data_IF_642568442377
#
_entry.id   IF_642568442377
#
_cell.length_a   1.000
_cell.length_b   1.000
_cell.length_c   1.000
_cell.angle_alpha   90.00
_cell.angle_beta   90.00
_cell.angle_gamma   90.00
#
_symmetry.space_group_name_H-M   'P 1'
#
loop_
_entity.id
_entity.type
_entity.pdbx_description
1 polymer ?
#
# COMPACT_ATOMS: atom_id res chain seq x y z
N UNK A 1 64.18 88.67 -21.78
CA UNK A 1 64.88 88.70 -20.93
C UNK A 1 64.23 87.32 -20.24
N UNK A 2 65.10 86.69 -19.55
CA UNK A 2 65.28 85.30 -19.11
C UNK A 2 63.71 84.87 -18.35
N UNK A 3 63.30 83.46 -18.17
CA UNK A 3 64.18 82.63 -17.40
C UNK A 3 63.56 81.56 -17.92
N UNK A 4 64.34 79.61 -18.06
CA UNK A 4 64.21 78.32 -18.35
C UNK A 4 63.64 78.05 -16.87
N UNK A 5 62.35 77.52 -16.34
CA UNK A 5 62.56 76.66 -15.42
C UNK A 5 61.47 75.39 -15.47
N UNK A 6 62.22 74.23 -16.01
CA UNK A 6 61.20 73.18 -16.51
C UNK A 6 61.33 72.31 -14.54
N UNK A 7 59.59 71.87 -14.62
CA UNK A 7 59.53 71.28 -13.76
C UNK A 7 58.68 69.64 -14.15
N UNK A 8 58.80 68.82 -13.52
CA UNK A 8 58.90 67.08 -13.89
C UNK A 8 57.14 66.70 -13.68
N UNK A 9 57.00 65.86 -14.64
CA UNK A 9 55.71 65.52 -14.95
C UNK A 9 55.37 64.00 -14.19
N UNK A 10 54.54 64.04 -13.36
CA UNK A 10 54.23 62.70 -12.68
C UNK A 10 53.06 62.07 -13.28
N UNK A 11 53.21 61.35 -14.13
CA UNK A 11 51.94 60.38 -14.41
C UNK A 11 51.48 59.24 -13.69
N UNK A 12 50.16 60.14 -13.75
CA UNK A 12 49.66 58.73 -12.20
C UNK A 12 48.58 58.09 -13.20
N UNK A 13 49.03 56.36 -13.58
CA UNK A 13 47.88 55.48 -13.89
C UNK A 13 47.22 54.85 -13.08
N UNK A 14 45.85 54.94 -13.83
CA UNK A 14 44.90 54.81 -13.34
C UNK A 14 44.82 53.17 -13.83
N UNK A 15 44.99 52.36 -12.62
CA UNK A 15 44.99 50.89 -13.10
C UNK A 15 43.15 50.30 -12.88
N UNK A 16 42.54 49.88 -13.94
CA UNK A 16 41.29 49.55 -13.90
C UNK A 16 41.16 48.07 -13.97
N UNK A 17 40.90 47.38 -12.60
CA UNK A 17 40.79 45.84 -12.57
C UNK A 17 39.31 45.45 -12.75
N UNK A 18 39.27 44.28 -14.17
CA UNK A 18 37.87 44.04 -14.29
C UNK A 18 38.17 43.03 -13.93
N UNK A 19 36.98 42.78 -12.91
CA UNK A 19 36.59 41.87 -12.27
C UNK A 19 35.37 40.96 -12.72
N UNK A 20 36.54 39.52 -13.41
CA UNK A 20 36.13 38.24 -13.77
C UNK A 20 34.92 37.44 -12.87
N UNK A 21 33.66 37.79 -12.56
CA UNK A 21 32.83 36.88 -11.37
C UNK A 21 32.87 35.74 -12.34
N UNK A 22 33.75 34.35 -11.71
CA UNK A 22 33.32 32.90 -12.21
C UNK A 22 32.34 32.46 -11.28
N UNK A 23 30.97 32.31 -12.05
CA UNK A 23 30.06 31.67 -11.65
C UNK A 23 30.14 30.29 -11.57
N UNK A 24 29.88 29.41 -10.26
CA UNK A 24 30.08 27.94 -10.24
C UNK A 24 29.01 27.24 -11.02
N UNK A 25 29.51 26.58 -11.97
CA UNK A 25 28.32 25.62 -12.44
C UNK A 25 27.75 24.98 -12.05
N UNK A 26 27.19 24.64 -11.17
CA UNK A 26 26.53 23.99 -10.26
C UNK A 26 25.71 22.94 -10.98
N UNK A 27 26.45 21.39 -11.55
CA UNK A 27 25.90 20.38 -12.24
C UNK A 27 25.10 19.89 -11.64
N UNK A 28 23.28 19.85 -11.61
CA UNK A 28 22.65 19.22 -10.91
C UNK A 28 22.59 18.04 -11.84
N UNK A 29 22.60 16.82 -11.05
CA UNK A 29 22.67 15.36 -11.27
C UNK A 29 21.24 15.13 -11.50
N UNK A 30 21.11 14.53 -12.37
CA UNK A 30 19.23 14.42 -12.98
C UNK A 30 18.87 13.43 -12.50
N UNK A 31 18.57 12.72 -11.29
CA UNK A 31 18.27 11.14 -10.75
C UNK A 31 17.35 10.59 -12.16
N UNK A 32 18.08 9.76 -12.21
CA UNK A 32 17.32 8.79 -12.81
C UNK A 32 16.36 8.08 -12.14
N UNK A 33 14.91 7.96 -12.32
CA UNK A 33 14.12 7.69 -11.86
C UNK A 33 14.09 6.02 -12.35
N UNK A 34 14.16 4.80 -10.95
CA UNK A 34 14.39 3.58 -11.43
C UNK A 34 13.05 3.50 -11.58
N UNK A 35 12.86 2.70 -12.70
CA UNK A 35 11.52 1.93 -13.04
C UNK A 35 11.38 0.81 -12.11
N UNK A 36 10.05 0.78 -10.74
CA UNK A 36 9.96 0.01 -10.20
C UNK A 36 9.62 -1.61 -11.10
N UNK A 37 10.56 -2.40 -10.55
CA UNK A 37 10.25 -3.62 -11.60
C UNK A 37 9.31 -4.34 -10.59
N UNK A 38 8.10 -4.33 -10.93
CA UNK A 38 6.81 -5.29 -10.97
C UNK A 38 7.01 -6.35 -10.75
N UNK A 39 5.94 -7.35 -9.54
CA UNK A 39 6.41 -8.61 -9.23
C UNK A 39 5.65 -9.53 -10.08
N UNK A 40 5.89 -10.42 -11.06
CA UNK A 40 5.76 -11.37 -11.71
C UNK A 40 5.02 -12.56 -11.17
N UNK A 41 4.30 -13.90 -12.02
CA UNK A 41 4.06 -14.94 -11.39
C UNK A 41 3.19 -15.09 -10.31
N UNK A 42 2.53 -13.91 -10.22
CA UNK A 42 0.86 -14.21 -9.52
C UNK A 42 -0.16 -14.70 -10.33
N UNK A 43 -1.18 -15.66 -9.67
CA UNK A 43 -2.12 -15.94 -10.64
C UNK A 43 -3.46 -15.36 -9.94
N UNK A 44 -4.85 -15.82 -10.68
CA UNK A 44 -5.78 -15.44 -9.75
C UNK A 44 -6.79 -16.95 -9.44
N UNK A 45 -6.12 -18.22 -8.85
CA UNK A 45 -6.51 -19.21 -8.42
C UNK A 45 -6.64 -18.93 -6.54
N UNK A 46 -7.65 -19.72 -6.26
CA UNK A 46 -7.37 -19.81 -4.35
C UNK A 46 -5.98 -19.81 -4.16
N UNK A 47 -5.73 -19.02 -2.90
CA UNK A 47 -5.00 -19.32 -1.52
C UNK A 47 -5.06 -19.72 -0.50
N UNK A 48 -5.04 -20.67 -0.02
CA UNK A 48 -5.29 -21.32 1.09
C UNK A 48 -4.06 -21.55 1.99
N UNK A 49 -4.52 -21.32 3.53
CA UNK A 49 -3.42 -22.20 5.04
C UNK A 49 -4.42 -22.63 5.75
N UNK A 50 -4.49 -23.62 5.94
CA UNK A 50 -5.02 -24.41 6.91
C UNK A 50 -5.22 -24.29 8.56
N UNK A 51 -4.33 -23.43 8.77
CA UNK A 51 -3.58 -22.89 10.79
C UNK A 51 -5.01 -22.06 10.77
N UNK A 52 -4.46 -22.19 12.14
CA UNK A 52 -5.66 -21.43 13.23
C UNK A 52 -5.08 -20.50 13.99
N UNK A 53 -5.88 -19.41 14.57
CA UNK A 53 -5.37 -18.70 15.55
C UNK A 53 -6.15 -18.11 16.44
N UNK A 54 -6.25 -18.07 17.86
CA UNK A 54 -7.32 -17.68 18.50
C UNK A 54 -7.20 -16.23 18.99
N UNK A 55 -5.78 -15.37 18.36
CA UNK A 55 -5.22 -14.10 18.33
C UNK A 55 -6.34 -13.29 17.35
N UNK A 56 -7.20 -12.23 17.79
CA UNK A 56 -7.75 -11.44 17.20
C UNK A 56 -7.73 -10.68 16.51
N UNK A 57 -7.97 -10.39 15.47
CA UNK A 57 -7.92 -9.66 14.31
C UNK A 57 -8.58 -7.72 15.45
N UNK A 58 -7.68 -7.16 15.03
CA UNK A 58 -7.53 -5.71 15.79
C UNK A 58 -7.84 -4.06 14.17
N UNK A 59 -7.16 -4.92 13.18
CA UNK A 59 -7.15 -4.11 12.82
C UNK A 59 -7.51 -4.04 11.02
N UNK A 60 -7.79 -3.80 10.15
CA UNK A 60 -7.71 -3.94 8.45
C UNK A 60 -7.15 -2.18 7.80
N UNK A 61 -6.25 -2.72 6.94
CA UNK A 61 -5.77 -1.50 6.24
C UNK A 61 -5.74 -1.14 5.00
N UNK A 62 -5.50 -0.50 4.32
CA UNK A 62 -4.78 -1.12 2.69
C UNK A 62 -3.97 0.33 2.35
N UNK A 63 -3.35 -0.14 1.42
CA UNK A 63 -2.21 1.01 0.99
C UNK A 63 -2.25 0.80 -0.60
N UNK A 64 -1.60 1.77 -1.28
CA UNK A 64 -1.48 1.71 -2.65
C UNK A 64 0.09 1.56 -3.30
N UNK A 65 0.64 0.97 -3.67
CA UNK A 65 1.96 0.72 -4.41
C UNK A 65 2.05 0.83 -5.86
N UNK A 66 3.20 0.54 -6.42
CA UNK A 66 3.46 1.25 -7.85
C UNK A 66 2.48 -0.05 -8.67
N UNK A 67 2.71 -1.17 -8.01
CA UNK A 67 2.39 -2.61 -9.30
C UNK A 67 1.03 -2.99 -8.47
N UNK A 68 0.89 -2.72 -7.09
CA UNK A 68 -0.70 -3.11 -6.45
C UNK A 68 -1.17 -2.63 -5.75
N UNK A 69 -2.46 -2.33 -5.17
CA UNK A 69 -2.96 -2.55 -3.78
C UNK A 69 -2.86 -3.70 -2.67
N UNK A 70 -2.68 -3.19 -1.88
CA UNK A 70 -2.30 -3.89 -0.56
C UNK A 70 -3.83 -3.68 0.63
N UNK A 71 -4.13 -4.79 1.25
CA UNK A 71 -4.86 -5.53 2.18
C UNK A 71 -4.27 -5.76 3.59
N UNK A 72 -4.23 -5.30 4.65
CA UNK A 72 -3.15 -5.86 5.63
C UNK A 72 -4.39 -6.19 6.93
N UNK A 73 -4.53 -7.17 7.45
CA UNK A 73 -5.38 -7.22 8.25
C UNK A 73 -4.54 -7.91 9.49
N UNK A 74 -4.64 -7.19 10.41
CA UNK A 74 -3.89 -7.16 11.36
C UNK A 74 -3.98 -8.06 12.83
N UNK A 75 -3.42 -8.94 13.04
CA UNK A 75 -3.34 -9.62 14.56
C UNK A 75 -2.30 -9.56 15.47
N UNK A 76 -2.03 -8.76 16.32
CA UNK A 76 -0.88 -8.40 17.06
C UNK A 76 -0.89 -9.18 18.03
N UNK A 77 0.18 -10.01 18.45
CA UNK A 77 0.56 -11.65 19.13
C UNK A 77 0.37 -12.58 18.38
N UNK A 78 0.24 -12.17 17.26
CA UNK A 78 -0.02 -13.60 16.31
C UNK A 78 1.81 -13.82 15.76
N UNK A 79 1.72 -15.21 16.32
CA UNK A 79 3.44 -15.65 15.69
C UNK A 79 3.13 -15.46 13.68
N UNK A 80 4.60 -15.67 13.44
CA UNK A 80 4.70 -15.66 11.96
C UNK A 80 4.45 -16.95 11.40
N UNK A 81 4.19 -18.24 12.02
CA UNK A 81 2.90 -19.14 11.24
C UNK A 81 2.17 -19.28 12.48
N UNK A 82 1.09 -20.09 11.82
CA UNK A 82 -0.41 -20.06 12.32
C UNK A 82 -1.55 -19.84 11.87
N UNK A 83 -1.43 -18.50 11.04
CA UNK A 83 -2.24 -17.86 10.70
C UNK A 83 -2.82 -17.84 9.24
N UNK A 84 -4.01 -19.14 9.54
CA UNK A 84 -4.79 -19.50 8.50
C UNK A 84 -5.33 -18.51 7.74
N UNK A 85 -5.97 -18.81 6.39
CA UNK A 85 -6.72 -18.03 5.87
C UNK A 85 -7.49 -18.67 4.58
N UNK A 86 -8.57 -18.12 3.53
CA UNK A 86 -8.84 -18.63 2.41
C UNK A 86 -9.31 -17.31 1.91
N UNK A 87 -8.41 -16.83 0.54
CA UNK A 87 -8.74 -15.71 0.03
C UNK A 87 -8.81 -16.08 -1.78
N UNK A 88 -10.11 -16.40 -2.09
CA UNK A 88 -10.62 -16.31 -3.36
C UNK A 88 -11.78 -15.95 -3.71
N UNK A 89 -12.15 -15.87 -5.33
CA UNK A 89 -12.64 -14.88 -6.22
C UNK A 89 -14.41 -15.62 -6.15
N UNK A 90 -15.10 -14.94 -5.93
CA UNK A 90 -17.02 -15.34 -5.84
C UNK A 90 -17.49 -14.97 -6.85
N UNK A 91 -18.49 -15.33 -7.03
CA UNK A 91 -19.88 -15.15 -8.03
C UNK A 91 -20.79 -13.65 -7.32
N UNK A 92 -20.86 -14.08 -5.61
CA UNK A 92 -21.32 -13.13 -4.98
C UNK A 92 -20.94 -13.62 -3.66
N UNK A 93 -20.71 -12.50 -2.94
CA UNK A 93 -20.38 -12.76 -1.07
C UNK A 93 -22.14 -12.81 -0.53
N UNK A 94 -21.69 -14.15 -0.03
CA UNK A 94 -22.13 -14.12 1.94
C UNK A 94 -21.79 -14.61 3.22
N UNK A 95 -22.86 -13.28 3.77
CA UNK A 95 -21.96 -13.66 5.09
C UNK A 95 -22.07 -15.38 5.99
N UNK A 96 -21.00 -15.53 6.19
CA UNK A 96 -20.94 -16.53 6.85
C UNK A 96 -21.88 -16.91 8.05
N UNK A 97 -22.43 -18.54 8.61
CA UNK A 97 -23.46 -18.70 9.92
C UNK A 97 -24.76 -18.04 9.23
N UNK A 98 -25.05 -16.78 8.38
CA UNK A 98 -26.20 -16.47 8.24
C UNK A 98 -26.91 -16.87 7.03
N UNK A 99 -25.76 -16.57 6.10
CA UNK A 99 -26.03 -16.74 4.24
C UNK A 99 -26.98 -15.70 3.14
N UNK A 100 -26.77 -14.49 4.20
CA UNK A 100 -27.43 -13.74 3.90
C UNK A 100 -26.46 -12.78 2.62
N UNK A 101 -26.71 -12.23 1.15
CA UNK A 101 -25.83 -11.70 0.62
C UNK A 101 -25.16 -10.16 1.49
N UNK A 102 -24.08 -10.00 0.95
CA UNK A 102 -23.12 -8.77 0.95
C UNK A 102 -22.79 -8.45 0.08
N UNK A 103 -23.57 -7.13 -0.49
CA UNK A 103 -23.38 -6.34 -1.51
C UNK A 103 -21.66 -5.89 -1.50
N UNK A 104 -20.85 -6.39 -2.30
CA UNK A 104 -19.48 -6.02 -2.59
C UNK A 104 -19.35 -5.06 -4.06
N UNK A 105 -19.29 -3.51 -4.45
CA UNK A 105 -18.86 -3.38 -5.58
C UNK A 105 -17.92 -3.37 -6.66
N UNK A 106 -17.75 -3.90 -7.44
CA UNK A 106 -16.37 -3.83 -8.42
C UNK A 106 -16.80 -4.52 -9.34
N UNK A 107 -15.57 -4.77 -10.00
CA UNK A 107 -15.69 -5.71 -11.17
C UNK A 107 -15.63 -7.44 -10.80
N UNK A 108 -15.26 -7.44 -10.02
CA UNK A 108 -15.26 -8.81 -9.62
C UNK A 108 -14.74 -8.98 -7.90
N UNK A 109 -15.82 -9.91 -7.14
CA UNK A 109 -15.32 -9.99 -6.03
C UNK A 109 -14.00 -11.05 -5.16
N UNK A 110 -13.40 -9.90 -4.29
CA UNK A 110 -12.64 -11.25 -3.63
C UNK A 110 -12.86 -11.79 -2.12
N UNK A 111 -13.15 -12.69 -2.03
CA UNK A 111 -13.50 -13.24 -0.74
C UNK A 111 -12.08 -13.43 0.24
N UNK A 112 -11.92 -12.29 1.06
CA UNK A 112 -11.18 -12.49 2.30
C UNK A 112 -11.73 -13.91 3.80
N UNK A 113 -11.00 -14.74 3.98
CA UNK A 113 -11.26 -15.32 5.01
C UNK A 113 -9.92 -15.25 5.82
N UNK A 114 -9.85 -14.43 7.29
CA UNK A 114 -8.76 -15.30 8.20
C UNK A 114 -9.04 -15.82 9.10
N UNK A 115 -8.41 -16.97 9.31
CA UNK A 115 -8.84 -17.64 10.59
C UNK A 115 -8.39 -17.49 11.99
N UNK A 116 -9.21 -16.50 12.73
CA UNK A 116 -9.01 -15.36 13.76
C UNK A 116 -10.28 -14.61 13.37
N UNK A 117 -10.92 -14.55 15.33
CA UNK A 117 -11.76 -14.08 15.42
C UNK A 117 -11.70 -12.28 15.11
N UNK A 118 -12.75 -11.53 14.96
CA UNK A 118 -12.82 -10.47 15.38
C UNK A 118 -13.51 -10.11 16.32
N UNK A 119 -13.45 -10.63 17.79
CA UNK A 119 -14.13 -10.58 18.71
C UNK A 119 -12.77 -11.60 20.32
N UNK A 120 -13.17 -11.26 21.26
CA UNK A 120 -12.15 -11.29 21.88
C UNK A 120 -12.81 -12.94 22.76
N UNK A 121 -11.82 -13.92 22.37
CA UNK A 121 -12.44 -15.73 22.77
C UNK A 121 -13.21 -15.93 24.03
N UNK A 122 -12.28 -14.81 25.05
CA UNK A 122 -12.90 -15.21 26.66
C UNK A 122 -13.72 -13.69 26.98
N UNK A 123 -14.29 -12.78 26.18
CA UNK A 123 -15.76 -12.40 26.27
C UNK A 123 -16.89 -12.35 25.43
N UNK A 124 -16.24 -12.36 23.72
CA UNK A 124 -17.08 -12.26 22.75
C UNK A 124 -17.01 -10.98 22.57
N UNK A 125 -16.30 -10.00 23.11
CA UNK A 125 -16.57 -8.59 22.83
C UNK A 125 -15.79 -8.24 21.55
N UNK A 126 -16.26 -7.04 21.09
CA UNK A 126 -15.83 -7.10 18.78
C UNK A 126 -14.24 -6.07 19.62
N UNK A 127 -13.51 -6.49 18.71
CA UNK A 127 -11.78 -6.33 18.86
C UNK A 127 -11.45 -5.52 17.85
N UNK A 128 -12.53 -5.58 16.91
CA UNK A 128 -12.30 -4.83 15.83
C UNK A 128 -13.98 -4.20 15.34
N UNK A 129 -14.52 -2.96 15.41
CA UNK A 129 -15.25 -2.76 15.54
C UNK A 129 -16.18 -2.55 14.39
N UNK A 130 -16.04 -3.69 13.34
CA UNK A 130 -16.92 -3.25 11.79
C UNK A 130 -18.10 -3.83 12.49
N UNK A 131 -18.73 -3.80 11.38
CA UNK A 131 -20.71 -4.07 10.98
C UNK A 131 -20.80 -5.31 10.02
N UNK A 132 -21.36 -6.12 10.33
CA UNK A 132 -21.47 -6.60 8.97
C UNK A 132 -22.47 -5.94 7.81
N UNK A 133 -22.19 -6.12 6.45
CA UNK A 133 -22.52 -5.63 5.48
C UNK A 133 -22.21 -4.12 5.46
N UNK A 134 -21.19 -3.61 6.60
CA UNK A 134 -20.56 -2.42 6.29
C UNK A 134 -19.63 -2.06 5.75
N UNK A 135 -18.81 -0.96 5.12
CA UNK A 135 -17.79 -1.17 5.15
C UNK A 135 -16.55 -0.89 5.43
N UNK A 136 -15.43 -1.41 5.55
CA UNK A 136 -14.68 -1.64 6.61
C UNK A 136 -14.07 0.16 7.22
N UNK A 137 -13.91 -0.07 8.53
CA UNK A 137 -14.01 1.23 9.41
C UNK A 137 -12.46 1.72 8.82
N UNK A 138 -12.21 2.98 8.87
CA UNK A 138 -11.40 3.62 8.55
C UNK A 138 -10.29 2.92 7.56
N UNK A 139 -11.46 2.74 6.46
CA UNK A 139 -10.27 2.23 4.96
C UNK A 139 -11.60 3.32 3.70
N UNK A 140 -10.50 4.11 3.58
CA UNK A 140 -11.14 4.87 2.10
C UNK A 140 -9.94 4.41 1.06
N UNK A 141 -11.05 4.40 -0.45
CA UNK A 141 -10.40 3.54 -1.21
C UNK A 141 -10.59 5.01 -2.56
N UNK A 142 -10.61 5.51 -2.42
CA UNK A 142 -10.24 6.95 -3.23
C UNK A 142 -9.12 7.08 -3.86
N UNK A 143 -8.85 6.80 -4.94
CA UNK A 143 -7.61 6.87 -5.93
C UNK A 143 -6.77 5.63 -5.72
N UNK A 144 -7.71 4.85 -5.31
CA UNK A 144 -7.23 3.44 -5.59
C UNK A 144 -6.90 2.58 -6.82
N UNK A 145 -6.25 1.57 -7.54
CA UNK A 145 -6.19 1.59 -8.82
C UNK A 145 -7.17 0.12 -9.23
N UNK A 146 -6.84 -0.58 -8.38
CA UNK A 146 -7.29 -1.64 -8.47
C UNK A 146 -8.80 -2.23 -7.11
N UNK A 147 -8.50 -1.22 -5.94
CA UNK A 147 -9.56 -1.55 -4.95
C UNK A 147 -10.62 -0.75 -5.32
N UNK A 148 -12.18 -1.46 -4.97
CA UNK A 148 -13.37 -0.19 -5.31
C UNK A 148 -14.18 -0.79 -4.46
N UNK A 149 -14.31 -1.82 -3.63
CA UNK A 149 -14.93 -1.85 -2.24
C UNK A 149 -14.48 -2.82 -1.38
N UNK A 150 -15.08 -2.36 0.27
CA UNK A 150 -14.12 -3.30 1.39
C UNK A 150 -15.27 -3.42 2.30
N UNK A 151 -16.02 -4.45 2.45
CA UNK A 151 -17.01 -4.95 3.58
C UNK A 151 -16.99 -5.74 4.47
N UNK A 152 -17.18 -5.68 5.73
CA UNK A 152 -16.82 -6.55 6.40
C UNK A 152 -18.28 -7.45 6.56
N UNK A 153 -17.80 -8.82 6.33
CA UNK A 153 -19.21 -10.17 6.30
C UNK A 153 -19.48 -10.42 7.42
N UNK A 154 -18.52 -10.47 8.27
CA UNK A 154 -18.68 -11.16 9.87
C UNK A 154 -17.59 -11.94 10.71
N UNK A 155 -17.65 -11.98 11.77
CA UNK A 155 -16.97 -12.71 12.05
C UNK A 155 -17.49 -13.97 13.33
N UNK A 156 -17.57 -15.25 12.68
CA UNK A 156 -18.14 -16.38 13.27
C UNK A 156 -17.59 -17.75 13.59
N UNK A 157 -17.47 -18.21 14.35
CA UNK A 157 -16.49 -19.25 14.78
C UNK A 157 -15.27 -19.55 14.60
N UNK A 158 -14.47 -18.10 15.02
CA UNK A 158 -13.21 -18.08 14.98
C UNK A 158 -12.61 -17.62 13.58
N UNK A 159 -13.43 -17.41 12.81
CA UNK A 159 -13.27 -16.79 11.60
C UNK A 159 -13.68 -15.54 11.34
N UNK A 160 -12.65 -14.63 10.70
CA UNK A 160 -12.78 -13.03 10.25
C UNK A 160 -13.13 -12.99 8.62
N UNK A 161 -14.37 -12.31 8.08
CA UNK A 161 -14.44 -12.76 6.43
C UNK A 161 -14.78 -11.42 6.03
N UNK A 162 -14.53 -10.90 4.80
CA UNK A 162 -14.09 -9.66 4.43
C UNK A 162 -14.52 -9.84 2.70
N UNK A 163 -15.61 -8.82 2.13
CA UNK A 163 -15.50 -8.82 0.85
C UNK A 163 -14.28 -7.54 -0.02
N UNK A 164 -13.65 -7.91 -0.46
CA UNK A 164 -12.86 -6.80 -1.43
C UNK A 164 -13.54 -6.89 -2.78
N UNK A 165 -13.87 -5.50 -3.15
CA UNK A 165 -13.89 -5.31 -4.24
C UNK A 165 -13.29 -5.00 -5.30
N UNK A 166 -12.66 -5.54 -6.27
CA UNK A 166 -12.16 -5.02 -7.28
C UNK A 166 -12.28 -4.76 -8.58
N UNK A 167 -11.67 -3.82 -9.49
CA UNK A 167 -11.61 -3.83 -10.85
C UNK A 167 -12.35 -4.56 -11.62
N UNK A 168 -11.68 -5.76 -11.51
CA UNK A 168 -11.61 -6.91 -12.55
C UNK A 168 -10.93 -8.47 -11.58
N UNK A 169 -11.01 -9.27 -11.90
CA UNK A 169 -10.24 -10.94 -11.60
C UNK A 169 -8.95 -10.63 -12.17
N UNK A 170 -8.39 -9.92 -10.91
CA UNK A 170 -6.85 -9.45 -11.00
C UNK A 170 -5.92 -10.82 -10.45
N UNK A 171 -4.48 -10.81 -10.59
CA UNK A 171 -3.42 -11.59 -9.76
C UNK A 171 -3.34 -11.19 -8.51
N UNK A 172 -2.95 -11.99 -7.39
CA UNK A 172 -2.84 -11.73 -6.54
C UNK A 172 -2.41 -12.76 -5.78
N UNK A 173 -1.62 -12.46 -4.59
CA UNK A 173 -0.81 -13.08 -3.36
C UNK A 173 -0.99 -12.98 -2.45
N UNK A 174 -0.94 -13.94 -1.72
CA UNK A 174 -1.31 -13.69 0.42
C UNK A 174 -0.17 -14.37 1.15
N UNK A 175 0.38 -13.39 1.83
CA UNK A 175 1.63 -13.27 2.78
C UNK A 175 1.15 -13.27 4.22
N UNK A 176 1.77 -14.45 5.20
CA UNK A 176 1.81 -14.18 6.30
C UNK A 176 3.17 -13.92 6.84
N UNK A 177 3.18 -12.75 8.03
CA UNK A 177 3.95 -12.35 8.35
C UNK A 177 3.91 -12.30 9.99
N UNK A 178 4.61 -11.88 10.93
CA UNK A 178 3.84 -11.75 12.68
C UNK A 178 3.30 -10.97 12.46
N UNK A 179 2.03 -11.23 13.21
CA UNK A 179 1.39 -10.56 13.50
C UNK A 179 0.48 -9.64 12.19
N UNK A 180 0.52 -10.23 11.16
CA UNK A 180 -0.38 -9.86 10.43
C UNK A 180 -0.62 -11.07 8.79
N UNK A 181 -1.80 -10.77 8.28
CA UNK A 181 -2.30 -11.32 6.95
C UNK A 181 -1.98 -10.13 5.91
N UNK A 182 -1.38 -10.58 4.85
CA UNK A 182 -1.18 -9.74 3.92
C UNK A 182 -1.95 -10.03 2.47
N UNK A 183 -2.81 -9.22 2.28
CA UNK A 183 -3.63 -9.79 0.50
C UNK A 183 -2.78 -8.21 -0.72
N UNK A 184 -2.35 -8.88 -1.41
CA UNK A 184 -1.28 -8.00 -2.34
C UNK A 184 -2.38 -8.32 -3.97
N UNK A 185 -3.20 -7.14 -4.15
CA UNK A 185 -3.56 -7.29 -5.69
C UNK A 185 -3.20 -6.57 -6.50
N UNK A 186 -2.68 -7.40 -7.83
CA UNK A 186 -1.75 -6.76 -8.83
C UNK A 186 -2.75 -5.77 -9.37
N UNK A 187 -2.14 -4.50 -9.91
CA UNK A 187 -2.74 -3.95 -10.86
C UNK A 187 -3.15 -4.64 -12.13
N UNK A 188 -2.12 -5.30 -12.62
CA UNK A 188 -2.09 -5.56 -14.11
C UNK A 188 -1.74 -7.55 -14.06
N UNK A 189 -1.71 -7.65 -15.15
CA UNK A 189 -1.35 -9.27 -14.97
C UNK A 189 0.30 -8.73 -15.69
N UNK A 190 0.88 -9.43 -15.03
CA UNK A 190 2.56 -9.25 -15.05
C UNK A 190 3.46 -10.60 -15.55
N UNK A 191 2.80 -11.21 -16.46
CA UNK A 191 3.62 -12.80 -16.91
C UNK A 191 3.26 -13.88 -16.06
N UNK A 192 2.95 -15.18 -16.23
CA UNK A 192 3.87 -15.63 -18.06
C UNK A 192 2.54 -16.04 -19.29
N UNK A 193 2.99 -15.98 -20.08
CA UNK A 193 2.74 -17.04 -20.72
C UNK A 193 3.00 -18.63 -20.84
#
# INVERSE_FOLDING_TARGET
MLRTRTICATVVLVGATLGTAAVPAVATQAATARATACPTGWGSPAKTDDDTTATPVRGIRTGRHDCYDRMVVELPGAGRSGLGYSVRYVDRLHQDGSGRPVPVAGGAVLEVRVAAPAYAPGTGGPTYPARAGRPLPGVDLTGYRTFRDARFAGSFEGETQVGLGVRARLPFRVLELRDRVVIDVAHTWTGGR
#
